data_IF_692416809225
#
_entry.id   IF_692416809225
#
_cell.length_a   1.000
_cell.length_b   1.000
_cell.length_c   1.000
_cell.angle_alpha   90.00
_cell.angle_beta   90.00
_cell.angle_gamma   90.00
#
_symmetry.space_group_name_H-M   'P 1'
#
loop_
_entity.id
_entity.type
_entity.pdbx_description
1 polymer ?
#
# COMPACT_ATOMS: atom_id res chain seq x y z
N UNK A 1 32.64 27.63 -14.23
CA UNK A 1 30.76 27.97 -13.38
C UNK A 1 31.19 27.91 -11.83
N UNK A 2 29.93 28.90 -11.69
CA UNK A 2 30.25 29.52 -9.98
C UNK A 2 29.84 28.06 -9.22
N UNK A 3 30.61 28.36 -7.81
CA UNK A 3 30.60 27.01 -6.48
C UNK A 3 29.38 27.54 -6.38
N UNK A 4 28.94 26.30 -6.56
CA UNK A 4 27.10 26.30 -5.05
C UNK A 4 28.05 25.75 -3.93
N UNK A 5 26.73 26.17 -3.00
CA UNK A 5 26.64 25.83 -1.93
C UNK A 5 26.66 24.49 -1.52
N UNK A 6 27.41 23.71 -0.77
CA UNK A 6 26.62 22.52 -0.59
C UNK A 6 25.31 22.06 -0.23
N UNK A 7 24.66 22.70 0.17
CA UNK A 7 22.97 22.54 0.26
C UNK A 7 22.49 22.81 -1.17
N UNK A 8 22.63 23.77 -1.89
CA UNK A 8 22.32 24.08 -3.73
C UNK A 8 22.78 22.95 -4.19
N UNK A 9 23.93 22.40 -4.23
CA UNK A 9 24.59 21.12 -4.75
C UNK A 9 23.49 19.88 -4.43
N UNK A 10 23.17 19.39 -3.47
CA UNK A 10 22.54 19.04 -3.00
C UNK A 10 21.02 18.76 -3.45
N UNK A 11 20.28 19.71 -3.24
CA UNK A 11 19.11 20.11 -4.20
C UNK A 11 19.33 19.91 -5.60
N UNK A 12 20.53 20.57 -6.34
CA UNK A 12 20.53 20.17 -7.98
C UNK A 12 20.76 18.94 -8.33
N UNK A 13 21.58 18.21 -7.34
CA UNK A 13 21.63 16.12 -7.67
C UNK A 13 20.71 15.75 -7.42
N UNK A 14 19.67 15.95 -6.24
CA UNK A 14 18.66 14.87 -6.01
C UNK A 14 17.34 15.29 -6.60
N UNK A 15 17.84 16.77 -7.48
CA UNK A 15 16.52 16.98 -8.59
C UNK A 15 16.72 16.26 -10.10
N UNK A 16 18.11 16.30 -9.87
CA UNK A 16 18.73 15.41 -11.57
C UNK A 16 18.39 13.87 -11.19
N UNK A 17 18.73 13.76 -10.22
CA UNK A 17 19.18 11.96 -9.77
C UNK A 17 17.71 10.87 -9.76
N UNK A 18 16.71 11.84 -9.61
CA UNK A 18 15.28 11.58 -9.46
C UNK A 18 15.22 10.43 -8.68
N UNK A 19 16.47 9.91 -7.44
CA UNK A 19 16.38 8.50 -6.58
C UNK A 19 17.17 9.37 -5.57
N UNK A 20 16.97 8.44 -4.28
CA UNK A 20 17.30 8.70 -3.06
C UNK A 20 18.76 8.86 -3.06
N UNK A 21 19.31 9.37 -2.64
CA UNK A 21 20.96 9.34 -1.99
C UNK A 21 21.96 9.78 -0.84
N UNK A 22 23.08 8.97 -0.42
CA UNK A 22 23.61 9.39 0.86
C UNK A 22 24.19 10.69 0.40
N UNK A 23 24.77 11.16 1.51
CA UNK A 23 25.87 12.71 1.16
C UNK A 23 26.38 11.85 0.98
N UNK A 24 27.63 10.89 0.95
CA UNK A 24 28.47 10.55 0.26
C UNK A 24 28.21 10.46 -0.86
N UNK A 25 27.40 9.90 -1.59
CA UNK A 25 26.88 9.94 -3.18
C UNK A 25 26.63 11.37 -3.72
N UNK A 26 25.60 12.11 -3.07
CA UNK A 26 25.50 13.50 -3.70
C UNK A 26 26.76 14.60 -3.44
N UNK A 27 27.99 13.94 -2.50
CA UNK A 27 28.90 14.51 -2.61
C UNK A 27 29.52 14.29 -4.10
N UNK A 28 30.33 13.29 -4.23
CA UNK A 28 30.38 12.60 -5.00
C UNK A 28 30.38 12.77 -6.00
N UNK A 29 28.94 12.66 -6.81
CA UNK A 29 28.20 13.86 -8.07
C UNK A 29 28.90 15.24 -7.95
N UNK A 30 28.72 16.47 -6.68
CA UNK A 30 29.26 17.34 -6.68
C UNK A 30 30.57 17.58 -7.29
N UNK A 31 31.38 16.78 -6.25
CA UNK A 31 32.92 16.86 -6.90
C UNK A 31 33.56 16.70 -8.56
N UNK A 32 32.66 15.91 -8.96
CA UNK A 32 32.81 14.58 -10.15
C UNK A 32 32.54 15.86 -11.20
N UNK A 33 31.30 16.63 -11.05
CA UNK A 33 30.81 17.99 -11.72
C UNK A 33 31.22 19.24 -10.97
N UNK A 34 32.25 18.99 -10.40
CA UNK A 34 32.83 20.61 -9.94
C UNK A 34 32.07 21.29 -9.27
N UNK A 35 30.92 20.83 -8.72
CA UNK A 35 29.51 21.98 -8.31
C UNK A 35 30.19 22.53 -7.35
N UNK A 36 31.69 21.91 -5.94
CA UNK A 36 31.44 22.10 -5.03
C UNK A 36 33.30 22.32 -5.06
N UNK A 37 33.48 23.54 -3.97
CA UNK A 37 35.05 23.52 -3.82
C UNK A 37 35.07 23.69 -1.83
N UNK A 38 35.77 22.09 -1.38
CA UNK A 38 36.23 22.50 -0.30
C UNK A 38 37.68 22.13 0.15
N UNK A 39 38.08 22.52 1.40
CA UNK A 39 39.23 21.93 1.71
C UNK A 39 39.37 21.58 2.85
N UNK A 40 38.06 21.30 3.55
CA UNK A 40 37.87 20.50 4.76
C UNK A 40 38.25 18.75 4.44
N UNK A 41 38.00 18.51 5.53
CA UNK A 41 38.52 16.68 5.67
C UNK A 41 37.44 15.58 5.45
N UNK A 42 36.09 15.86 5.91
CA UNK A 42 35.08 15.40 5.79
C UNK A 42 33.66 16.40 4.86
N UNK A 43 33.80 16.11 3.83
CA UNK A 43 33.15 17.20 2.79
C UNK A 43 31.56 16.51 2.78
N UNK A 44 31.33 15.12 2.45
CA UNK A 44 30.51 14.31 3.01
C UNK A 44 29.69 14.72 3.60
N UNK A 45 30.13 14.73 4.95
CA UNK A 45 29.76 15.17 6.31
C UNK A 45 29.06 16.19 6.93
N UNK A 46 29.75 16.89 6.22
CA UNK A 46 29.22 18.61 5.89
C UNK A 46 28.18 18.92 5.23
N UNK A 47 27.97 17.82 3.85
CA UNK A 47 26.38 17.98 3.12
C UNK A 47 25.62 17.51 3.99
N UNK A 48 25.72 16.50 4.58
CA UNK A 48 24.74 15.52 5.20
C UNK A 48 24.09 16.58 6.60
N UNK A 49 25.47 16.98 7.13
CA UNK A 49 24.63 18.28 8.11
C UNK A 49 23.82 19.32 7.54
N UNK A 50 24.22 19.92 6.88
CA UNK A 50 23.46 21.00 5.95
C UNK A 50 21.84 19.83 5.78
N UNK A 51 21.78 19.07 4.90
CA UNK A 51 20.56 18.55 4.66
C UNK A 51 19.34 18.51 5.89
N UNK A 52 20.47 17.78 7.21
CA UNK A 52 19.55 17.17 8.48
C UNK A 52 18.74 18.45 9.07
N UNK A 53 19.95 19.39 9.32
CA UNK A 53 19.70 20.86 10.24
C UNK A 53 18.34 21.13 8.85
N UNK A 54 18.72 21.41 7.78
CA UNK A 54 17.14 21.95 6.96
C UNK A 54 16.18 21.46 6.74
N UNK A 55 16.12 20.22 6.78
CA UNK A 55 14.53 19.60 7.43
C UNK A 55 14.37 19.59 9.08
N UNK A 56 15.45 19.53 9.63
CA UNK A 56 14.84 19.93 11.03
C UNK A 56 14.08 21.20 11.06
N UNK A 57 15.02 22.06 10.81
CA UNK A 57 14.29 23.72 10.48
C UNK A 57 13.26 24.18 9.87
N UNK A 58 12.87 23.26 8.51
CA UNK A 58 11.94 23.57 7.65
C UNK A 58 10.89 22.91 7.58
N UNK A 59 10.71 21.66 8.15
CA UNK A 59 10.10 20.41 8.22
C UNK A 59 9.53 20.31 6.42
N UNK A 60 8.09 19.95 6.28
CA UNK A 60 7.79 19.61 5.04
C UNK A 60 7.82 20.69 4.32
N UNK A 61 8.31 21.91 4.73
CA UNK A 61 8.84 22.88 3.62
C UNK A 61 10.18 22.97 3.10
N UNK A 62 11.11 21.88 3.68
CA UNK A 62 12.42 21.82 3.36
C UNK A 62 12.37 21.17 1.85
N UNK A 63 13.66 21.88 0.89
CA UNK A 63 13.63 20.75 -0.40
C UNK A 63 14.02 19.70 -0.07
N UNK A 64 14.14 19.09 0.67
CA UNK A 64 14.97 17.70 1.41
C UNK A 64 13.65 16.99 2.38
N UNK A 65 13.09 15.73 1.42
CA UNK A 65 12.64 14.54 2.04
C UNK A 65 13.45 13.70 2.75
N UNK A 66 13.86 13.60 4.15
CA UNK A 66 14.49 12.16 4.80
C UNK A 66 13.39 11.00 4.18
N UNK A 67 13.61 9.83 3.81
CA UNK A 67 13.37 9.11 2.99
C UNK A 67 13.56 7.19 3.92
N UNK A 68 14.85 7.18 4.27
CA UNK A 68 15.35 6.47 5.31
C UNK A 68 17.03 6.72 5.80
N UNK A 69 17.32 6.17 6.46
CA UNK A 69 18.69 6.17 7.59
C UNK A 69 19.69 6.58 6.79
N UNK A 70 19.94 8.18 6.58
CA UNK A 70 20.88 8.86 5.66
C UNK A 70 20.35 8.99 4.43
N UNK A 71 19.04 8.68 3.82
CA UNK A 71 18.61 8.78 2.68
C UNK A 71 17.87 10.01 2.14
N UNK A 72 18.67 10.36 1.43
CA UNK A 72 17.80 11.83 1.13
C UNK A 72 17.37 12.40 -0.63
N UNK A 73 16.22 12.57 -0.80
CA UNK A 73 15.24 12.52 -2.45
C UNK A 73 14.84 14.66 -1.83
N UNK A 74 15.29 14.59 -3.36
CA UNK A 74 14.48 16.25 -3.50
C UNK A 74 12.90 16.59 -2.97
N UNK A 75 12.62 17.77 -2.55
CA UNK A 75 11.12 17.67 -2.42
C UNK A 75 10.23 18.09 -3.68
N UNK A 76 9.62 17.13 -4.49
CA UNK A 76 9.30 16.94 -5.69
C UNK A 76 7.79 18.19 -5.70
N UNK A 77 7.71 18.43 -6.82
CA UNK A 77 6.58 19.46 -6.96
C UNK A 77 5.13 18.43 -6.46
N UNK A 78 5.39 17.22 -7.37
CA UNK A 78 4.72 15.93 -7.37
C UNK A 78 4.25 15.89 -5.39
N UNK A 79 4.65 16.35 -4.51
CA UNK A 79 3.98 16.52 -3.15
C UNK A 79 3.26 17.17 -3.09
N UNK A 80 2.90 18.08 -4.25
CA UNK A 80 1.48 18.99 -3.73
C UNK A 80 0.04 18.49 -4.89
N UNK A 81 0.60 17.20 -5.99
CA UNK A 81 -0.33 17.06 -6.83
C UNK A 81 -0.68 15.60 -6.42
N UNK A 82 -1.65 15.70 -5.77
CA UNK A 82 -2.45 13.80 -5.27
C UNK A 82 -2.75 12.82 -6.40
N UNK A 83 -2.21 11.69 -6.43
CA UNK A 83 -2.80 10.90 -7.21
C UNK A 83 -4.02 10.39 -7.53
N UNK A 84 -4.72 9.94 -8.68
CA UNK A 84 -5.63 9.70 -8.56
C UNK A 84 -6.65 8.86 -7.90
N UNK A 85 -5.49 7.91 -6.85
CA UNK A 85 -6.17 7.06 -6.35
C UNK A 85 -6.54 8.00 -5.08
N UNK A 86 -5.56 8.59 -4.33
CA UNK A 86 -5.50 9.46 -3.34
C UNK A 86 -6.78 10.81 -3.63
N UNK A 87 -7.03 11.12 -4.94
CA UNK A 87 -8.29 12.12 -5.41
C UNK A 87 -10.08 11.52 -4.78
N UNK A 88 -9.66 9.72 -5.12
CA UNK A 88 -10.94 9.05 -5.32
C UNK A 88 -10.95 9.03 -3.33
N UNK A 89 -10.15 8.78 -2.82
CA UNK A 89 -9.98 8.74 -1.07
C UNK A 89 -10.70 10.00 -0.39
N UNK A 90 -10.16 11.00 -0.81
CA UNK A 90 -10.54 12.34 -0.76
C UNK A 90 -12.05 12.55 -0.67
N UNK A 91 -12.14 12.41 -1.73
CA UNK A 91 -13.39 11.91 -2.60
C UNK A 91 -14.43 11.36 -1.75
N UNK A 92 -14.13 10.08 -1.72
CA UNK A 92 -14.93 9.43 -0.86
C UNK A 92 -15.11 9.98 0.68
N UNK A 93 -13.73 10.51 1.36
CA UNK A 93 -14.54 11.00 2.67
C UNK A 93 -15.20 11.88 2.48
N UNK A 94 -14.87 12.86 2.24
CA UNK A 94 -15.84 14.15 1.64
C UNK A 94 -17.18 13.43 2.01
N UNK A 95 -17.44 12.79 0.72
CA UNK A 95 -18.85 12.24 0.59
C UNK A 95 -19.53 11.39 2.05
N UNK A 96 -18.53 10.61 2.90
CA UNK A 96 -19.05 10.10 3.64
C UNK A 96 -19.23 11.30 4.99
N UNK A 97 -18.44 12.21 4.75
CA UNK A 97 -19.11 13.43 5.56
C UNK A 97 -20.15 13.90 6.03
N UNK A 98 -20.39 14.23 4.28
CA UNK A 98 -21.61 15.02 3.61
C UNK A 98 -22.81 14.17 3.88
N UNK A 99 -22.72 12.69 3.97
CA UNK A 99 -23.85 11.46 3.91
C UNK A 99 -23.67 11.63 5.55
N UNK A 100 -22.85 11.64 6.86
CA UNK A 100 -23.05 11.90 7.97
C UNK A 100 -24.21 13.22 8.61
N UNK A 101 -23.61 14.27 7.88
CA UNK A 101 -24.35 15.12 7.84
C UNK A 101 -25.64 15.59 7.42
N UNK A 102 -25.61 14.89 6.37
CA UNK A 102 -27.30 14.51 5.67
C UNK A 102 -28.26 13.30 6.57
N UNK A 103 -27.73 12.71 6.72
CA UNK A 103 -28.52 12.07 8.01
C UNK A 103 -28.67 12.89 8.88
N UNK A 104 -27.49 13.22 9.96
CA UNK A 104 -27.77 14.47 10.65
C UNK A 104 -28.85 15.30 10.93
N UNK A 105 -29.33 16.02 9.16
CA UNK A 105 -30.42 17.00 9.06
C UNK A 105 -31.26 16.04 9.08
N UNK A 106 -32.04 14.89 8.37
CA UNK A 106 -32.94 14.11 8.15
C UNK A 106 -34.17 14.32 8.70
N UNK A 107 -35.21 14.48 8.90
CA UNK A 107 -36.44 13.90 10.09
C UNK A 107 -35.99 12.57 10.27
N UNK A 108 -36.43 12.46 11.57
CA UNK A 108 -35.70 11.17 12.29
C UNK A 108 -37.06 10.09 11.67
N UNK A 109 -38.28 10.35 11.57
CA UNK A 109 -38.90 9.36 11.00
C UNK A 109 -38.81 9.08 9.11
N UNK A 110 -37.53 9.31 8.39
CA UNK A 110 -37.54 9.49 7.18
C UNK A 110 -36.34 8.63 7.58
N UNK A 111 -35.36 8.57 8.85
CA UNK A 111 -34.22 7.79 8.94
C UNK A 111 -34.47 6.98 9.59
N UNK A 112 -35.56 6.69 10.21
CA UNK A 112 -36.17 4.80 10.75
C UNK A 112 -36.72 4.41 9.23
N UNK A 113 -36.82 4.80 8.32
CA UNK A 113 -37.41 4.08 6.69
C UNK A 113 -36.21 3.48 6.23
N UNK A 114 -34.75 4.79 6.11
CA UNK A 114 -33.47 4.83 5.84
C UNK A 114 -32.70 2.92 6.84
N UNK A 115 -33.37 2.98 7.70
CA UNK A 115 -32.94 2.00 8.78
C UNK A 115 -33.83 1.36 8.33
N UNK A 116 -35.08 1.08 7.96
CA UNK A 116 -35.71 -0.21 7.53
C UNK A 116 -35.36 -0.98 6.11
N UNK A 117 -34.50 0.06 5.54
CA UNK A 117 -33.96 -0.48 3.96
C UNK A 117 -33.38 -1.11 4.07
N UNK A 118 -32.28 -0.44 5.34
CA UNK A 118 -30.95 -1.18 5.28
C UNK A 118 -31.00 -2.83 5.95
N UNK A 119 -31.88 -2.76 7.29
CA UNK A 119 -31.88 -4.34 7.81
C UNK A 119 -32.94 -5.14 6.79
N UNK A 120 -33.34 -4.56 5.80
CA UNK A 120 -34.02 -5.70 4.53
C UNK A 120 -32.84 -5.61 3.74
N UNK A 121 -31.29 -5.05 3.12
CA UNK A 121 -30.80 -5.19 2.52
C UNK A 121 -29.37 -6.06 3.09
N UNK A 122 -29.38 -6.41 4.81
CA UNK A 122 -29.09 -6.87 5.42
C UNK A 122 -29.54 -8.44 5.52
N UNK A 123 -30.76 -8.70 5.23
CA UNK A 123 -31.65 -9.58 4.77
C UNK A 123 -32.05 -10.15 6.21
N UNK A 124 -32.51 -9.24 6.74
CA UNK A 124 -33.90 -9.07 7.54
C UNK A 124 -34.84 -9.20 7.06
N UNK A 125 -36.18 -9.98 6.96
CA UNK A 125 -37.48 -10.23 6.68
C UNK A 125 -38.35 -9.72 7.83
N UNK A 126 -39.54 -9.19 6.88
CA UNK A 126 -41.06 -8.87 7.71
C UNK A 126 -40.22 -6.96 8.73
N UNK A 127 -39.53 -6.59 7.96
CA UNK A 127 -39.16 -5.09 8.39
C UNK A 127 -40.28 -4.11 8.66
N UNK A 128 -41.20 -3.33 10.01
CA UNK A 128 -41.82 -3.44 10.18
C UNK A 128 -41.49 -1.44 11.12
N UNK A 129 -41.63 -0.51 10.35
CA UNK A 129 -41.10 0.56 11.29
C UNK A 129 -42.23 1.06 11.50
N UNK A 130 -42.26 1.36 13.18
CA UNK A 130 -43.59 1.63 13.64
C UNK A 130 -44.00 3.22 13.78
N UNK A 131 -45.25 3.10 14.58
CA UNK A 131 -46.00 4.43 14.02
C UNK A 131 -44.97 5.81 15.00
N UNK A 132 -44.96 6.99 14.46
CA UNK A 132 -44.46 7.89 15.28
C UNK A 132 -44.59 8.36 16.57
N UNK A 133 -45.85 7.45 17.00
CA UNK A 133 -45.83 8.06 18.57
C UNK A 133 -46.48 6.60 19.30
N UNK A 134 -46.22 6.51 20.57
CA UNK A 134 -46.47 5.69 21.79
C UNK A 134 -45.86 4.33 21.29
N UNK A 135 -44.82 4.46 20.38
CA UNK A 135 -43.80 2.86 20.28
C UNK A 135 -43.44 2.28 21.22
N UNK A 136 -43.20 3.14 22.46
CA UNK A 136 -42.45 2.60 23.45
C UNK A 136 -40.71 2.41 23.48
N UNK A 137 -40.47 3.11 22.22
CA UNK A 137 -38.89 2.89 22.09
C UNK A 137 -38.08 2.47 21.09
N UNK A 138 -39.54 1.65 20.74
CA UNK A 138 -39.34 0.73 19.45
C UNK A 138 -39.14 1.27 18.13
N UNK A 139 -38.20 1.69 17.43
CA UNK A 139 -38.37 2.15 15.92
C UNK A 139 -38.51 1.26 14.82
N UNK A 140 -38.30 -0.03 14.78
CA UNK A 140 -38.45 -0.74 13.73
C UNK A 140 -38.15 -2.08 14.24
N UNK A 141 -39.63 -3.08 13.84
CA UNK A 141 -39.12 -4.50 14.18
C UNK A 141 -38.82 -5.42 13.09
N UNK A 142 -38.36 -6.21 13.13
CA UNK A 142 -37.60 -7.18 12.23
C UNK A 142 -37.30 -8.61 12.61
N UNK A 143 -37.38 -9.71 11.60
CA UNK A 143 -36.77 -11.15 11.55
C UNK A 143 -35.69 -11.18 11.19
N UNK A 144 -34.48 -11.30 11.59
CA UNK A 144 -33.53 -12.42 10.80
C UNK A 144 -33.69 -13.83 10.79
N UNK A 145 -33.74 -14.01 9.65
CA UNK A 145 -34.08 -15.84 9.12
C UNK A 145 -32.66 -16.19 9.30
N UNK A 146 -31.74 -17.14 9.74
CA UNK A 146 -30.65 -17.91 9.48
C UNK A 146 -30.62 -19.50 9.11
N UNK A 147 -30.36 -19.31 7.73
CA UNK A 147 -30.79 -20.79 7.57
C UNK A 147 -32.07 -21.62 7.09
N UNK A 148 -33.16 -20.79 7.29
CA UNK A 148 -34.41 -21.05 7.10
C UNK A 148 -35.08 -21.88 8.45
N UNK A 149 -33.73 -22.15 9.11
CA UNK A 149 -34.36 -22.79 10.71
C UNK A 149 -34.57 -22.30 11.51
N UNK A 150 -33.72 -21.38 12.06
CA UNK A 150 -33.81 -20.32 13.07
C UNK A 150 -34.30 -18.83 12.77
N UNK A 151 -35.41 -18.75 13.65
CA UNK A 151 -35.98 -17.23 13.29
C UNK A 151 -35.24 -15.79 14.33
N UNK A 152 -34.94 -14.96 14.51
CA UNK A 152 -34.62 -14.09 15.39
C UNK A 152 -35.14 -12.85 15.72
N UNK A 153 -36.31 -12.43 16.15
CA UNK A 153 -37.27 -11.68 16.39
C UNK A 153 -36.11 -10.56 16.63
N UNK A 154 -36.34 -9.35 16.55
CA UNK A 154 -35.14 -8.30 16.74
C UNK A 154 -36.00 -7.08 16.72
N UNK A 155 -36.06 -6.18 18.00
CA UNK A 155 -36.31 -4.82 18.14
C UNK A 155 -35.40 -4.33 17.81
N UNK A 156 -35.51 -2.87 17.50
CA UNK A 156 -34.62 -1.92 16.84
C UNK A 156 -34.90 -0.79 17.54
N UNK A 157 -33.83 0.38 17.72
CA UNK A 157 -34.06 1.39 18.44
C UNK A 157 -33.43 2.42 17.72
N UNK A 158 -33.80 3.40 17.14
CA UNK A 158 -32.70 4.32 15.93
C UNK A 158 -32.42 5.13 16.87
N UNK A 159 -31.57 6.36 17.06
CA UNK A 159 -31.35 7.30 17.27
C UNK A 159 -30.28 8.28 16.70
N UNK A 160 -30.64 9.18 16.12
CA UNK A 160 -30.09 10.66 15.55
C UNK A 160 -29.68 11.43 16.05
N UNK A 161 -28.14 11.57 16.52
CA UNK A 161 -27.48 11.90 17.94
C UNK A 161 -26.38 12.51 17.50
N UNK A 162 -25.88 13.40 17.90
CA UNK A 162 -24.74 14.08 17.58
C UNK A 162 -23.25 13.94 19.05
N UNK A 163 -24.10 13.31 20.17
CA UNK A 163 -23.74 13.00 21.02
C UNK A 163 -23.64 11.55 21.28
N UNK A 164 -22.81 10.93 22.09
CA UNK A 164 -22.93 9.30 22.49
C UNK A 164 -24.00 9.24 23.27
N UNK A 165 -24.39 7.86 22.80
CA UNK A 165 -25.64 7.38 23.62
C UNK A 165 -25.53 6.51 25.11
N UNK A 166 -26.41 7.03 25.70
CA UNK A 166 -26.10 6.56 27.42
C UNK A 166 -26.68 5.28 27.55
N UNK A 167 -26.59 4.74 28.55
CA UNK A 167 -27.02 2.94 29.21
C UNK A 167 -28.73 3.45 29.15
N UNK A 168 -29.08 4.71 29.59
CA UNK A 168 -30.75 4.76 29.42
C UNK A 168 -31.25 4.27 28.60
N UNK A 169 -30.97 4.55 27.30
CA UNK A 169 -31.45 3.86 25.97
C UNK A 169 -31.24 2.18 25.85
N UNK A 170 -30.33 1.85 26.35
CA UNK A 170 -30.28 0.46 26.85
C UNK A 170 -31.33 -0.25 27.34
N UNK A 171 -31.91 0.55 28.62
CA UNK A 171 -32.64 -0.23 29.13
C UNK A 171 -33.99 0.20 29.06
N UNK A 172 -34.45 1.45 28.58
CA UNK A 172 -35.78 1.82 27.97
C UNK A 172 -35.51 0.64 26.76
N UNK A 173 -34.92 0.32 25.69
CA UNK A 173 -34.83 -0.63 24.45
C UNK A 173 -35.59 -1.99 25.18
N UNK A 174 -34.64 -2.89 26.53
CA UNK A 174 -34.69 -3.69 27.42
C UNK A 174 -36.58 -3.62 27.70
N UNK A 175 -36.69 -2.42 28.25
CA UNK A 175 -38.26 -2.05 29.09
C UNK A 175 -39.38 -2.41 27.91
N UNK A 176 -38.91 -2.16 26.78
CA UNK A 176 -40.33 -2.35 25.68
C UNK A 176 -40.11 -3.51 25.05
N UNK A 177 -39.13 -4.64 24.74
CA UNK A 177 -38.74 -5.68 23.95
C UNK A 177 -39.36 -6.93 24.52
N UNK A 178 -39.94 -7.47 23.76
CA UNK A 178 -40.77 -8.68 24.05
C UNK A 178 -39.39 -9.84 24.39
N UNK A 179 -40.09 -10.67 25.39
CA UNK A 179 -39.18 -11.91 26.08
C UNK A 179 -38.42 -13.06 25.12
N UNK A 180 -39.10 -13.05 24.15
CA UNK A 180 -38.23 -13.78 22.81
C UNK A 180 -37.56 -12.76 22.11
N UNK A 181 -37.32 -11.83 21.66
CA UNK A 181 -36.69 -10.94 21.09
C UNK A 181 -35.08 -10.62 21.41
N UNK A 182 -34.50 -10.26 20.46
CA UNK A 182 -33.01 -9.20 20.31
C UNK A 182 -32.78 -8.21 20.73
N UNK A 183 -32.10 -7.21 21.58
CA UNK A 183 -32.27 -5.55 20.88
C UNK A 183 -31.23 -5.30 19.98
N UNK A 184 -31.21 -4.06 19.02
CA UNK A 184 -30.28 -3.92 18.54
C UNK A 184 -30.44 -1.54 18.38
N UNK A 185 -29.22 -1.13 18.62
CA UNK A 185 -29.45 -0.22 18.45
C UNK A 185 -28.24 0.86 17.26
N UNK A 186 -29.39 1.09 16.53
CA UNK A 186 -28.36 2.11 15.62
C UNK A 186 -28.41 3.62 15.98
N UNK A 187 -27.30 3.83 15.82
CA UNK A 187 -27.05 5.59 15.93
C UNK A 187 -26.34 6.53 14.75
N UNK A 188 -26.27 7.77 14.89
CA UNK A 188 -25.22 8.55 13.85
C UNK A 188 -24.09 8.69 14.82
N UNK A 189 -23.86 8.51 16.57
CA UNK A 189 -23.10 8.91 17.11
C UNK A 189 -22.56 7.85 17.43
N UNK A 190 -21.77 7.44 18.71
CA UNK A 190 -20.96 6.56 19.21
C UNK A 190 -21.72 6.12 20.83
N UNK A 191 -21.59 5.44 21.24
CA UNK A 191 -21.42 4.72 22.76
C UNK A 191 -21.00 5.07 23.95
N UNK A 192 -21.69 5.64 25.05
CA UNK A 192 -20.93 5.66 26.10
C UNK A 192 -19.99 4.12 26.84
N UNK A 193 -19.12 4.40 27.31
CA UNK A 193 -18.67 3.00 28.18
C UNK A 193 -19.65 2.37 29.18
N UNK A 194 -20.52 3.06 29.60
CA UNK A 194 -21.72 2.78 30.40
C UNK A 194 -22.77 2.03 29.99
N UNK A 195 -23.15 2.55 28.53
CA UNK A 195 -23.99 1.81 27.08
C UNK A 195 -23.48 0.41 26.66
N UNK A 196 -22.34 0.53 26.44
CA UNK A 196 -21.60 -0.28 25.61
C UNK A 196 -21.76 -2.00 27.13
N UNK A 197 -21.03 -1.50 27.87
CA UNK A 197 -21.33 -2.68 29.09
C UNK A 197 -22.74 -2.99 29.50
N UNK A 198 -23.42 -1.78 29.49
CA UNK A 198 -25.20 -2.40 29.92
C UNK A 198 -25.52 -3.26 28.58
N UNK A 199 -24.75 -2.91 27.38
CA UNK A 199 -26.00 -3.64 26.44
C UNK A 199 -25.10 -5.14 26.60
N UNK A 200 -23.78 -5.70 26.79
CA UNK A 200 -23.31 -6.64 27.05
C UNK A 200 -23.26 -7.02 28.45
N UNK A 201 -24.02 -7.02 29.40
CA UNK A 201 -24.45 -7.08 30.72
C UNK A 201 -24.94 -8.66 31.00
N UNK A 202 -24.57 -9.54 31.76
CA UNK A 202 -24.91 -10.81 31.67
C UNK A 202 -26.89 -11.07 32.06
N UNK A 203 -27.02 -11.78 31.61
CA UNK A 203 -28.53 -12.77 32.36
C UNK A 203 -29.53 -11.63 31.82
N UNK A 204 -28.98 -10.59 31.32
CA UNK A 204 -30.05 -9.65 30.40
C UNK A 204 -30.67 -10.08 28.85
N UNK A 205 -31.48 -9.48 28.48
CA UNK A 205 -31.82 -9.13 26.76
C UNK A 205 -30.62 -8.91 26.23
N UNK A 206 -29.98 -9.69 24.92
CA UNK A 206 -28.92 -9.54 24.40
C UNK A 206 -29.35 -8.30 23.41
N UNK A 207 -28.00 -7.01 24.11
CA UNK A 207 -28.09 -5.78 22.66
C UNK A 207 -27.05 -5.43 21.74
N UNK A 208 -27.19 -5.34 20.74
CA UNK A 208 -26.46 -5.20 19.82
C UNK A 208 -26.23 -3.75 19.25
N UNK A 209 -25.08 -3.02 19.55
CA UNK A 209 -25.03 -1.39 19.22
C UNK A 209 -24.33 -1.65 18.44
N UNK A 210 -24.70 -0.68 17.03
CA UNK A 210 -24.09 0.16 15.61
C UNK A 210 -24.16 1.21 15.98
N UNK A 211 -22.55 1.92 15.92
CA UNK A 211 -22.50 3.18 15.97
C UNK A 211 -22.72 4.07 14.24
N UNK A 212 -22.31 5.10 14.71
CA UNK A 212 -22.23 5.69 13.16
C UNK A 212 -21.26 5.59 12.34
N UNK A 213 -20.06 5.63 12.61
CA UNK A 213 -19.37 5.13 11.81
C UNK A 213 -19.51 3.53 11.27
N UNK A 214 -19.74 2.64 11.89
CA UNK A 214 -20.38 1.46 11.30
C UNK A 214 -21.74 1.45 10.38
N UNK A 215 -22.52 2.46 10.61
CA UNK A 215 -23.56 2.75 10.01
C UNK A 215 -23.05 3.06 8.89
N UNK A 216 -22.42 3.85 8.71
CA UNK A 216 -21.91 4.90 7.26
C UNK A 216 -20.86 3.68 6.42
N UNK A 217 -19.84 2.92 6.91
CA UNK A 217 -19.74 1.62 5.78
C UNK A 217 -20.51 0.65 5.75
N UNK A 218 -21.70 0.40 6.03
CA UNK A 218 -22.72 0.01 6.04
C UNK A 218 -23.57 0.18 4.73
N UNK A 219 -24.43 1.74 5.04
CA UNK A 219 -24.59 2.34 3.88
C UNK A 219 -24.55 2.80 2.93
N UNK A 220 -22.74 2.86 3.34
CA UNK A 220 -22.08 2.89 1.67
C UNK A 220 -22.06 1.61 0.75
N UNK A 221 -21.61 0.42 1.70
CA UNK A 221 -21.06 -0.92 1.15
C UNK A 221 -22.68 -1.24 0.26
N UNK A 222 -24.03 -1.15 1.17
CA UNK A 222 -25.05 -1.37 0.34
C UNK A 222 -25.90 -0.19 -0.75
N UNK A 223 -25.14 0.78 -1.08
CA UNK A 223 -25.16 1.50 -1.45
C UNK A 223 -26.56 2.47 -1.13
N UNK A 224 -26.86 2.76 -0.37
CA UNK A 224 -28.27 3.03 0.78
C UNK A 224 -27.81 4.78 0.73
N UNK A 225 -28.80 5.48 -0.13
CA UNK A 225 -28.03 7.28 0.29
C UNK A 225 -26.86 7.58 -0.51
N UNK A 226 -26.18 6.69 -1.28
CA UNK A 226 -25.41 6.80 -2.18
C UNK A 226 -25.19 6.38 -3.37
N UNK A 227 -24.54 6.61 -4.30
CA UNK A 227 -24.43 6.43 -5.81
C UNK A 227 -22.38 5.81 -5.97
N UNK A 228 -22.11 4.40 -6.12
CA UNK A 228 -21.00 4.45 -6.98
C UNK A 228 -20.48 4.69 -8.65
N UNK A 229 -20.01 5.58 -8.96
CA UNK A 229 -19.44 5.97 -10.51
C UNK A 229 -18.12 5.03 -10.74
N UNK A 230 -18.53 4.28 -11.59
CA UNK A 230 -16.85 3.70 -12.16
C UNK A 230 -16.49 4.74 -12.95
N UNK A 231 -15.25 5.12 -13.04
CA UNK A 231 -14.47 6.20 -14.09
C UNK A 231 -13.41 5.21 -14.61
N UNK A 232 -12.97 5.33 -15.78
CA UNK A 232 -11.97 4.92 -16.59
C UNK A 232 -10.94 5.66 -16.55
N UNK A 233 -9.60 5.47 -15.66
CA UNK A 233 -8.60 6.45 -15.83
C UNK A 233 -7.74 5.72 -17.27
N UNK A 234 -6.99 6.45 -17.14
CA UNK A 234 -5.95 6.21 -18.83
C UNK A 234 -4.58 6.78 -18.01
N UNK A 235 -3.53 5.87 -18.12
CA UNK A 235 -2.19 6.38 -17.87
C UNK A 235 -1.23 5.85 -18.83
N UNK A 236 -0.41 6.18 -19.15
CA UNK A 236 0.63 6.33 -19.72
C UNK A 236 1.42 5.24 -19.72
N UNK A 237 2.16 4.61 -20.43
CA UNK A 237 2.76 3.07 -20.01
C UNK A 237 4.65 3.62 -20.42
N UNK A 238 4.79 3.97 -19.51
CA UNK A 238 6.22 4.11 -19.79
C UNK A 238 7.26 3.19 -19.49
N UNK A 239 6.98 2.09 -19.11
CA UNK A 239 7.34 0.82 -18.76
C UNK A 239 7.84 0.37 -20.50
N UNK A 240 6.37 0.47 -21.32
CA UNK A 240 6.49 0.27 -22.48
C UNK A 240 7.23 0.91 -23.27
N UNK A 241 7.29 2.31 -23.34
CA UNK A 241 7.97 3.11 -23.91
C UNK A 241 9.63 2.90 -23.38
N UNK A 242 10.54 2.95 -22.68
CA UNK A 242 11.62 2.58 -22.21
C UNK A 242 11.94 1.54 -22.92
N UNK A 243 11.21 0.34 -22.96
CA UNK A 243 11.52 -1.39 -23.56
C UNK A 243 11.67 -0.96 -25.04
N UNK A 244 11.17 0.23 -26.05
CA UNK A 244 11.77 0.52 -27.04
C UNK A 244 12.89 0.87 -27.35
N UNK A 245 13.28 2.29 -26.25
CA UNK A 245 14.47 2.82 -26.62
C UNK A 245 15.55 2.72 -26.71
N UNK A 246 16.15 0.96 -25.80
CA UNK A 246 17.44 0.49 -26.13
C UNK A 246 17.71 0.03 -27.55
N UNK A 247 18.67 1.15 -28.17
CA UNK A 247 19.14 0.62 -29.06
C UNK A 247 20.44 1.49 -29.31
N UNK A 248 21.52 1.50 -28.43
CA UNK A 248 22.85 2.23 -28.65
C UNK A 248 23.02 3.05 -27.22
N UNK A 249 23.48 2.61 -26.09
CA UNK A 249 25.11 3.80 -25.80
C UNK A 249 24.72 4.72 -24.82
N UNK A 250 24.65 4.59 -23.89
CA UNK A 250 25.99 4.93 -22.84
C UNK A 250 25.23 5.14 -21.32
N UNK A 251 26.45 4.70 -20.63
CA UNK A 251 26.68 4.58 -19.21
C UNK A 251 26.45 5.80 -18.20
N UNK A 252 24.89 5.65 -17.88
CA UNK A 252 24.53 6.48 -16.71
C UNK A 252 23.21 5.18 -15.89
N UNK A 253 24.12 4.70 -15.00
CA UNK A 253 23.76 3.59 -13.92
C UNK A 253 21.92 4.59 -13.21
N UNK A 254 21.74 4.53 -14.14
CA UNK A 254 19.59 4.83 -13.49
C UNK A 254 19.63 3.23 -12.75
N UNK A 255 18.97 3.01 -12.01
CA UNK A 255 18.16 2.09 -11.30
C UNK A 255 17.01 2.18 -11.94
N UNK A 256 16.84 0.73 -12.09
CA UNK A 256 15.36 0.44 -12.78
C UNK A 256 14.25 0.34 -12.27
N UNK A 257 13.26 1.19 -12.69
CA UNK A 257 12.00 1.41 -11.99
C UNK A 257 11.54 0.24 -11.99
N UNK A 258 11.21 -0.87 -12.68
CA UNK A 258 10.65 -2.06 -12.86
C UNK A 258 11.52 -3.60 -12.63
N UNK A 259 11.23 -3.75 -11.47
CA UNK A 259 11.48 -5.86 -11.14
C UNK A 259 10.41 -6.65 -11.50
N UNK A 260 10.48 -7.39 -11.44
CA UNK A 260 9.55 -8.55 -12.20
C UNK A 260 10.12 -9.58 -11.02
N UNK A 261 8.92 -10.95 -11.05
CA UNK A 261 8.91 -11.39 -10.45
C UNK A 261 9.43 -13.01 -10.54
N UNK A 262 10.17 -14.02 -10.18
CA UNK A 262 10.97 -15.44 -10.85
C UNK A 262 9.46 -16.42 -10.17
N UNK A 263 9.87 -17.44 -11.21
CA UNK A 263 8.70 -18.40 -11.70
C UNK A 263 8.61 -19.53 -10.74
N UNK A 264 9.24 -19.71 -9.74
CA UNK A 264 9.38 -20.38 -8.81
C UNK A 264 7.86 -20.26 -7.47
N UNK A 265 7.56 -19.25 -7.50
CA UNK A 265 6.38 -18.55 -6.72
C UNK A 265 6.63 -17.43 -5.89
N UNK A 266 6.32 -17.13 -5.15
CA UNK A 266 6.12 -15.81 -4.08
C UNK A 266 7.37 -16.34 -3.17
N UNK A 267 7.74 -17.08 -2.56
CA UNK A 267 8.73 -18.25 -1.60
C UNK A 267 9.55 -18.43 -2.15
N UNK A 268 9.91 -18.61 -3.28
CA UNK A 268 11.48 -19.39 -4.31
C UNK A 268 12.14 -18.21 -5.31
N UNK A 269 11.98 -17.19 -4.72
CA UNK A 269 12.85 -16.04 -5.42
C UNK A 269 14.38 -16.26 -5.54
N UNK A 270 14.86 -16.05 -4.36
CA UNK A 270 16.22 -16.79 -3.91
C UNK A 270 16.96 -17.73 -4.94
N UNK A 271 15.63 -18.86 -4.46
CA UNK A 271 16.19 -20.06 -5.00
C UNK A 271 16.14 -20.00 -6.67
N UNK A 272 15.16 -20.15 -7.34
CA UNK A 272 15.02 -19.45 -8.97
C UNK A 272 15.85 -18.74 -9.60
N UNK A 273 16.10 -17.79 -8.91
CA UNK A 273 17.58 -17.05 -9.23
C UNK A 273 19.01 -17.46 -9.26
N UNK A 274 19.09 -18.61 -8.26
CA UNK A 274 20.38 -19.82 -8.14
C UNK A 274 20.33 -20.86 -9.80
N UNK A 275 19.00 -20.99 -9.59
CA UNK A 275 18.67 -22.09 -10.71
C UNK A 275 19.30 -21.51 -11.79
N UNK A 276 18.68 -20.73 -12.60
CA UNK A 276 18.95 -19.59 -13.31
C UNK A 276 20.23 -19.34 -13.46
N UNK A 277 21.04 -18.97 -12.79
CA UNK A 277 22.23 -18.57 -12.48
C UNK A 277 22.86 -20.10 -12.63
N UNK A 278 22.91 -20.96 -12.30
CA UNK A 278 24.00 -22.69 -12.30
C UNK A 278 23.37 -23.24 -13.58
N UNK A 279 22.06 -22.91 -13.99
CA UNK A 279 22.07 -23.39 -15.66
C UNK A 279 22.49 -22.90 -16.68
N UNK A 280 23.23 -21.56 -16.69
CA UNK A 280 24.27 -20.83 -17.67
C UNK A 280 25.37 -21.15 -16.85
N UNK A 281 25.65 -21.69 -16.08
CA UNK A 281 27.24 -22.05 -14.87
C UNK A 281 28.01 -23.17 -16.17
N UNK A 282 26.74 -24.09 -16.46
CA UNK A 282 27.86 -25.08 -17.42
C UNK A 282 28.18 -24.68 -18.97
N UNK A 283 27.12 -23.92 -19.36
CA UNK A 283 27.60 -23.20 -20.75
C UNK A 283 26.46 -21.97 -20.95
N UNK A 284 26.91 -21.38 -22.23
CA UNK A 284 25.88 -20.64 -22.85
C UNK A 284 24.97 -21.54 -23.58
N UNK A 285 23.54 -20.37 -23.01
CA UNK A 285 22.45 -21.27 -23.90
C UNK A 285 21.77 -20.47 -24.72
N UNK A 286 21.30 -20.82 -25.87
CA UNK A 286 20.33 -20.04 -26.81
C UNK A 286 19.15 -19.56 -26.32
N UNK A 287 18.17 -18.61 -27.12
CA UNK A 287 17.20 -18.18 -26.38
C UNK A 287 16.10 -19.78 -26.48
N UNK A 288 16.31 -20.70 -27.29
CA UNK A 288 15.39 -22.00 -27.63
C UNK A 288 15.57 -22.72 -26.12
N UNK A 289 16.87 -23.12 -25.70
CA UNK A 289 17.46 -23.24 -24.82
C UNK A 289 17.04 -23.14 -23.09
N UNK A 290 17.05 -21.89 -23.42
CA UNK A 290 16.28 -21.29 -22.04
C UNK A 290 15.24 -21.25 -21.87
N UNK A 291 13.94 -21.50 -23.08
CA UNK A 291 12.34 -21.69 -23.10
C UNK A 291 12.29 -23.09 -23.01
N UNK A 292 13.37 -24.03 -23.53
CA UNK A 292 12.95 -25.52 -22.88
C UNK A 292 13.23 -25.96 -21.64
N UNK A 293 14.35 -25.44 -21.07
CA UNK A 293 14.97 -25.30 -19.52
C UNK A 293 13.80 -24.68 -18.69
N UNK A 294 13.04 -23.56 -18.87
CA UNK A 294 12.46 -22.66 -18.02
C UNK A 294 11.30 -23.90 -18.05
N UNK A 295 10.57 -24.44 -18.87
CA UNK A 295 9.06 -25.29 -19.13
C UNK A 295 9.56 -26.79 -18.42
N UNK A 296 11.19 -26.94 -18.25
CA UNK A 296 11.10 -28.40 -17.70
C UNK A 296 11.33 -27.86 -16.31
N UNK A 297 11.88 -27.07 -15.60
CA UNK A 297 11.72 -26.53 -14.26
C UNK A 297 10.56 -26.36 -14.11
N UNK A 298 10.16 -24.58 -14.19
CA UNK A 298 8.63 -24.36 -13.32
C UNK A 298 6.87 -25.14 -14.25
N UNK A 299 6.53 -25.73 -13.82
CA UNK A 299 5.42 -26.41 -14.29
C UNK A 299 4.29 -24.73 -14.71
N UNK A 300 4.48 -23.72 -14.03
CA UNK A 300 3.75 -22.65 -13.98
C UNK A 300 3.90 -21.68 -14.96
N UNK A 301 5.35 -21.97 -15.74
CA UNK A 301 5.86 -20.90 -16.62
C UNK A 301 5.71 -22.21 -18.47
N UNK A 302 4.76 -21.64 -19.01
CA UNK A 302 4.33 -21.87 -20.29
C UNK A 302 4.41 -20.91 -21.88
N UNK A 303 4.88 -19.26 -21.25
CA UNK A 303 4.78 -18.74 -22.16
C UNK A 303 6.17 -18.38 -22.26
N UNK A 304 6.58 -18.50 -23.63
CA UNK A 304 7.65 -17.75 -24.17
C UNK A 304 8.21 -16.09 -24.17
N UNK A 305 7.42 -15.77 -24.20
CA UNK A 305 7.45 -14.39 -24.09
C UNK A 305 7.75 -14.32 -22.52
N UNK A 306 6.82 -14.51 -21.54
CA UNK A 306 7.55 -14.82 -19.98
C UNK A 306 8.79 -15.00 -19.99
N UNK A 307 9.40 -15.95 -20.19
CA UNK A 307 10.30 -16.55 -20.42
C UNK A 307 11.78 -15.45 -21.14
N UNK A 308 11.32 -15.03 -22.37
CA UNK A 308 12.11 -14.25 -22.76
C UNK A 308 12.38 -12.25 -21.46
N UNK A 309 11.11 -12.28 -21.60
CA UNK A 309 11.13 -11.07 -20.33
C UNK A 309 12.30 -11.61 -18.87
N UNK A 310 12.21 -13.05 -18.25
CA UNK A 310 12.75 -12.99 -17.21
C UNK A 310 14.02 -12.76 -17.47
N UNK A 311 14.66 -13.34 -19.10
CA UNK A 311 15.70 -13.23 -19.04
C UNK A 311 16.37 -11.54 -19.19
N UNK A 312 15.46 -11.14 -20.20
CA UNK A 312 15.96 -9.55 -20.64
C UNK A 312 15.83 -8.33 -19.40
N UNK A 313 14.42 -8.49 -18.32
CA UNK A 313 14.00 -7.84 -17.62
C UNK A 313 14.85 -8.04 -15.83
N UNK A 314 14.79 -9.36 -15.97
CA UNK A 314 15.52 -9.52 -14.31
C UNK A 314 16.92 -9.95 -14.36
N UNK A 315 17.18 -11.18 -15.04
CA UNK A 315 18.45 -11.40 -15.25
C UNK A 315 19.96 -10.23 -15.97
N UNK A 316 18.97 -9.70 -17.57
CA UNK A 316 19.92 -8.59 -17.76
C UNK A 316 19.94 -7.40 -16.91
N UNK A 317 19.02 -7.01 -16.72
CA UNK A 317 18.91 -5.60 -15.72
C UNK A 317 19.53 -5.68 -14.73
N UNK A 318 19.75 -6.89 -13.84
CA UNK A 318 20.58 -7.18 -12.56
C UNK A 318 22.10 -7.35 -13.30
N UNK A 319 22.65 -6.99 -14.16
CA UNK A 319 23.66 -7.55 -14.93
C UNK A 319 24.19 -8.59 -14.53
N UNK A 320 23.41 -9.70 -14.51
CA UNK A 320 24.14 -10.81 -14.07
C UNK A 320 23.79 -11.97 -15.63
N UNK A 321 23.20 -11.75 -16.69
CA UNK A 321 23.37 -12.41 -17.82
C UNK A 321 23.31 -11.06 -19.13
N UNK A 322 24.37 -11.74 -20.21
CA UNK A 322 24.69 -11.11 -20.98
C UNK A 322 24.43 -11.63 -22.31
N UNK A 323 23.59 -11.01 -23.14
CA UNK A 323 23.66 -11.39 -25.02
C UNK A 323 24.67 -11.31 -25.59
N UNK A 324 25.48 -12.45 -25.90
CA UNK A 324 26.50 -12.64 -26.61
C UNK A 324 26.12 -13.54 -27.93
N UNK A 325 26.64 -13.46 -29.10
CA UNK A 325 26.55 -14.29 -30.08
C UNK A 325 24.64 -15.13 -30.16
N UNK A 326 23.79 -14.74 -29.60
CA UNK A 326 22.25 -14.91 -29.23
C UNK A 326 22.08 -16.11 -28.91
N UNK A 327 23.54 -16.20 -27.96
CA UNK A 327 23.92 -16.95 -26.45
C UNK A 327 23.31 -16.18 -24.98
N UNK A 328 22.81 -16.43 -24.36
CA UNK A 328 22.38 -16.08 -22.61
C UNK A 328 24.44 -16.70 -22.34
N UNK A 329 24.95 -15.70 -21.26
CA UNK A 329 26.35 -15.89 -20.60
C UNK A 329 25.97 -15.31 -19.41
N UNK A 330 26.46 -15.93 -18.38
CA UNK A 330 26.83 -15.01 -17.14
C UNK A 330 28.02 -14.15 -17.31
N UNK A 331 27.59 -12.91 -16.62
CA UNK A 331 28.69 -11.51 -16.64
C UNK A 331 29.71 -12.27 -15.84
N UNK A 332 30.78 -11.75 -15.69
CA UNK A 332 31.80 -11.31 -14.64
C UNK A 332 31.17 -11.87 -13.05
N UNK A 333 30.48 -10.36 -12.82
CA UNK A 333 29.96 -10.34 -11.48
C UNK A 333 29.15 -11.56 -11.13
N UNK A 334 28.01 -11.64 -12.24
CA UNK A 334 27.00 -13.26 -11.93
C UNK A 334 28.41 -14.40 -11.45
N UNK A 335 29.40 -15.01 -12.24
CA UNK A 335 30.48 -15.84 -11.94
C UNK A 335 30.79 -15.68 -10.82
N UNK A 336 31.26 -14.57 -10.25
CA UNK A 336 31.62 -14.54 -8.88
C UNK A 336 30.91 -14.88 -7.51
N UNK A 337 29.52 -14.25 -8.36
CA UNK A 337 28.75 -14.60 -7.16
C UNK A 337 28.05 -15.85 -6.82
N UNK A 338 27.69 -16.57 -8.40
CA UNK A 338 27.35 -18.19 -7.75
C UNK A 338 28.56 -19.21 -6.99
N UNK A 339 29.57 -18.29 -6.69
CA UNK A 339 30.98 -19.38 -6.45
C UNK A 339 30.76 -19.37 -4.37
N UNK A 340 29.91 -18.33 -4.34
CA UNK A 340 29.66 -18.01 -2.89
C UNK A 340 28.48 -17.42 -2.73
N UNK A 341 26.92 -18.10 -2.92
CA UNK A 341 25.94 -17.32 -3.22
C UNK A 341 25.82 -17.11 -1.74
N UNK A 342 24.91 -16.02 -1.53
CA UNK A 342 24.29 -15.24 -0.29
C UNK A 342 23.31 -14.49 -0.40
N UNK A 343 22.15 -14.53 -0.19
CA UNK A 343 20.76 -13.40 0.23
C UNK A 343 21.52 -12.18 0.18
N UNK A 344 22.43 -11.99 1.32
CA UNK A 344 22.96 -10.56 1.35
C UNK A 344 23.67 -9.94 -0.08
N UNK A 345 24.52 -10.54 -0.84
CA UNK A 345 25.47 -10.63 -1.84
C UNK A 345 23.96 -10.24 -2.79
N UNK A 346 22.67 -11.26 -2.87
CA UNK A 346 21.84 -11.09 -4.12
C UNK A 346 20.70 -9.57 -3.75
N UNK A 347 21.03 -9.24 -2.19
CA UNK A 347 20.66 -7.97 -1.92
C UNK A 347 21.03 -6.64 -2.34
N UNK A 348 22.51 -6.59 -2.58
CA UNK A 348 23.13 -6.01 -2.83
C UNK A 348 23.29 -5.62 -4.75
N UNK A 349 22.89 -6.73 -4.92
CA UNK A 349 22.57 -6.56 -6.51
C UNK A 349 21.69 -5.72 -6.81
N UNK A 350 20.31 -6.54 -6.08
CA UNK A 350 18.98 -5.85 -6.38
C UNK A 350 19.37 -4.10 -6.09
N UNK A 351 19.67 -3.95 -4.46
CA UNK A 351 19.88 -2.25 -4.54
C UNK A 351 20.36 -1.12 -5.15
N UNK A 352 21.26 -2.16 -6.42
CA UNK A 352 22.51 -1.47 -6.82
C UNK A 352 21.33 -1.05 -8.33
N UNK A 353 20.84 -1.85 -8.76
CA UNK A 353 20.30 -2.27 -9.68
C UNK A 353 18.95 -1.58 -10.33
N UNK A 354 17.90 -2.13 -8.66
CA UNK A 354 16.58 -1.62 -8.50
C UNK A 354 16.10 -0.51 -7.78
N UNK A 355 15.32 0.47 -8.16
CA UNK A 355 15.19 1.55 -7.72
C UNK A 355 14.00 0.60 -6.80
N UNK A 356 14.18 1.95 -5.82
CA UNK A 356 12.73 1.07 -4.59
C UNK A 356 13.03 0.27 -3.52
N UNK A 357 14.62 -0.39 -3.94
CA UNK A 357 14.52 -1.60 -2.61
C UNK A 357 14.98 -1.09 -1.37
N UNK A 358 15.81 -0.23 -1.06
CA UNK A 358 16.26 -0.03 0.09
C UNK A 358 15.33 1.04 0.41
N UNK A 359 14.52 1.57 -0.57
CA UNK A 359 13.51 2.46 -0.03
C UNK A 359 12.43 1.84 1.07
N UNK A 360 12.18 0.88 0.37
CA UNK A 360 10.86 -0.16 0.93
C UNK A 360 11.39 -0.75 2.26
N UNK A 361 12.55 -1.47 2.02
CA UNK A 361 13.32 -2.02 3.30
C UNK A 361 13.09 -1.16 4.62
N UNK A 362 13.93 0.21 4.63
CA UNK A 362 13.83 0.84 5.11
C UNK A 362 12.11 1.64 5.80
N UNK A 363 11.18 1.79 4.76
CA UNK A 363 9.99 1.88 5.39
C UNK A 363 8.86 1.15 6.30
N UNK A 364 9.50 -0.32 5.73
CA UNK A 364 9.22 -1.61 6.66
C UNK A 364 9.89 -1.49 7.93
N UNK A 365 11.10 -0.93 8.03
CA UNK A 365 12.16 -1.07 9.32
C UNK A 365 11.56 -0.30 10.09
N UNK A 366 10.88 1.12 9.50
CA UNK A 366 10.63 2.72 10.23
C UNK A 366 9.44 2.46 10.55
N UNK A 367 8.48 1.34 10.08
CA UNK A 367 7.00 1.10 10.04
C UNK A 367 6.85 0.48 11.83
N UNK A 368 5.90 1.37 12.44
CA UNK A 368 5.88 0.81 13.71
C UNK A 368 4.67 -0.13 13.84
N UNK A 369 3.82 -0.31 12.29
CA UNK A 369 2.67 -1.13 12.17
C UNK A 369 3.52 -2.54 10.88
N UNK A 370 2.53 -3.34 10.70
CA UNK A 370 2.58 -4.27 9.56
C UNK A 370 2.17 -3.48 8.70
N UNK A 371 2.89 -3.36 7.03
CA UNK A 371 2.81 -2.55 5.59
C UNK A 371 2.13 -3.51 4.53
N UNK A 372 1.19 -3.26 4.06
CA UNK A 372 0.53 -3.96 3.04
C UNK A 372 1.38 -3.00 1.62
N UNK A 373 1.48 -3.96 0.61
CA UNK A 373 1.68 -3.49 -0.86
C UNK A 373 1.13 -2.24 -1.40
N UNK A 374 0.08 -1.59 -0.47
CA UNK A 374 -0.51 -0.43 -1.19
C UNK A 374 0.59 0.79 -0.64
N UNK A 375 0.75 0.33 1.02
CA UNK A 375 1.00 1.08 2.03
C UNK A 375 2.91 1.70 1.52
N UNK A 376 3.04 0.55 0.59
CA UNK A 376 4.87 0.89 0.53
C UNK A 376 4.58 1.46 -0.81
N UNK A 377 3.37 0.78 -2.02
CA UNK A 377 3.30 1.85 -3.02
C UNK A 377 2.84 3.39 -2.83
N UNK A 378 2.19 3.85 -1.91
CA UNK A 378 1.58 5.36 -1.78
C UNK A 378 3.09 6.13 -1.16
N UNK A 379 3.99 5.02 0.02
CA UNK A 379 4.92 5.81 0.50
C UNK A 379 5.92 5.95 -0.90
N UNK A 380 5.97 5.15 -1.77
CA UNK A 380 6.83 4.83 -3.38
C UNK A 380 6.84 6.12 -4.16
N UNK A 381 5.17 6.31 -4.41
CA UNK A 381 4.86 7.64 -5.18
C UNK A 381 4.80 8.76 -4.46
N UNK A 382 4.83 9.07 -3.20
CA UNK A 382 4.16 10.45 -2.53
C UNK A 382 6.00 10.73 -2.34
N UNK A 383 6.91 10.07 -1.88
CA UNK A 383 7.93 10.53 -2.20
C UNK A 383 9.05 10.64 -2.80
N UNK A 384 8.74 9.76 -4.02
CA UNK A 384 10.23 9.42 -4.82
C UNK A 384 9.93 9.61 -6.18
N UNK A 385 8.30 10.81 -6.57
CA UNK A 385 7.75 10.53 -8.21
C UNK A 385 7.75 9.88 -8.90
N UNK A 386 7.10 8.38 -8.26
CA UNK A 386 6.61 7.54 -8.98
C UNK A 386 5.40 7.42 -9.40
N UNK A 387 4.66 7.39 -10.47
CA UNK A 387 3.52 6.82 -10.85
C UNK A 387 3.14 5.70 -11.22
N UNK A 388 2.98 4.63 -9.97
CA UNK A 388 3.22 3.68 -10.43
C UNK A 388 1.11 3.62 -9.72
N UNK A 389 0.28 3.22 -10.56
CA UNK A 389 -0.73 2.97 -10.61
C UNK A 389 -1.55 1.67 -10.11
N UNK A 390 -0.65 0.65 -9.68
CA UNK A 390 -0.90 -0.94 -9.65
C UNK A 390 0.38 -1.71 -8.31
N UNK A 391 -0.07 -2.13 -7.14
CA UNK A 391 0.93 -2.16 -6.41
C UNK A 391 1.87 -3.41 -6.86
N UNK A 392 1.87 -3.94 -8.02
CA UNK A 392 2.50 -4.72 -8.76
C UNK A 392 4.56 -4.51 -8.45
N UNK A 393 4.54 -3.48 -8.85
CA UNK A 393 5.87 -3.33 -8.21
C UNK A 393 6.13 -3.01 -6.75
N UNK A 394 5.11 -2.61 -6.12
CA UNK A 394 5.72 -2.35 -4.72
C UNK A 394 5.83 -3.97 -4.09
N UNK A 395 4.99 -4.59 -4.49
CA UNK A 395 4.91 -5.97 -3.94
C UNK A 395 5.64 -6.92 -4.71
N UNK A 396 6.34 -6.63 -6.07
CA UNK A 396 7.37 -7.14 -5.98
C UNK A 396 8.91 -7.41 -5.11
N UNK A 397 8.79 -5.36 -4.82
CA UNK A 397 10.09 -5.66 -4.30
C UNK A 397 9.87 -6.29 -2.47
N UNK A 398 8.97 -5.92 -2.29
CA UNK A 398 8.32 -6.50 -0.66
C UNK A 398 8.87 -8.00 -1.01
N UNK A 399 8.61 -8.99 -1.91
CA UNK A 399 8.35 -10.16 -1.99
C UNK A 399 10.18 -10.73 -2.05
N UNK A 400 10.44 -9.83 -2.93
CA UNK A 400 12.39 -10.10 -3.10
C UNK A 400 12.74 -9.55 -1.33
N UNK A 401 12.48 -8.57 -0.35
CA UNK A 401 12.93 -8.60 1.08
C UNK A 401 12.77 -9.69 1.43
N UNK A 402 11.39 -10.28 1.53
CA UNK A 402 11.12 -11.39 2.41
C UNK A 402 11.78 -12.67 1.94
N UNK A 403 12.23 -12.74 0.17
CA UNK A 403 12.83 -14.04 0.34
C UNK A 403 14.32 -14.31 0.68
N UNK A 404 14.55 -12.73 0.88
CA UNK A 404 16.29 -12.78 0.77
C UNK A 404 16.40 -12.41 2.46
N UNK A 405 15.16 -12.42 3.18
CA UNK A 405 15.05 -12.65 4.84
C UNK A 405 15.26 -11.25 5.41
N UNK A 406 15.30 -10.39 4.63
CA UNK A 406 15.46 -8.57 5.02
C UNK A 406 14.09 -8.36 6.30
N UNK A 407 12.91 -9.05 5.26
CA UNK A 407 11.78 -8.86 6.34
C UNK A 407 11.29 -9.73 6.49
N UNK A 408 10.05 -9.79 7.57
CA UNK A 408 9.24 -10.70 7.67
C UNK A 408 7.47 -11.02 7.21
N UNK A 409 6.76 -11.50 7.15
CA UNK A 409 5.49 -11.72 6.12
C UNK A 409 4.68 -12.22 6.79
N UNK A 410 3.48 -11.54 7.23
CA UNK A 410 2.90 -12.41 8.38
C UNK A 410 1.60 -12.80 8.02
N UNK A 411 0.72 -13.37 8.90
CA UNK A 411 -0.31 -14.37 8.06
C UNK A 411 -1.54 -13.69 7.65
N UNK A 412 -1.60 -12.45 7.96
CA UNK A 412 -2.63 -11.49 7.47
C UNK A 412 -1.84 -11.15 5.59
N UNK A 413 -0.82 -11.64 5.25
CA UNK A 413 -0.22 -10.97 4.20
C UNK A 413 0.65 -9.63 4.09
N UNK A 414 0.45 -8.79 5.56
CA UNK A 414 1.01 -7.60 5.46
C UNK A 414 2.83 -7.78 6.17
N UNK A 415 3.76 -7.02 5.59
CA UNK A 415 5.49 -7.04 6.23
C UNK A 415 5.38 -6.23 7.01
N UNK A 416 6.63 -6.90 7.88
CA UNK A 416 7.08 -6.19 8.96
C UNK A 416 8.55 -6.37 9.22
N UNK A 417 9.35 -5.53 9.87
CA UNK A 417 10.67 -5.84 10.22
C UNK A 417 10.66 -6.96 11.24
N UNK A 418 12.13 -7.80 10.79
CA UNK A 418 12.57 -8.84 11.37
C UNK A 418 12.71 -8.86 12.99
#
# INVERSE_FOLDING_TARGET
>A
MPTLSFKDAAIKILHESKHPMTPIEIYQIAAKQQLVKTSGKTPEATMGAQIYTDIKKNGANSPFVQVGKGLFTAATKSNKEKSPEQLILEYNEAQTIALKERLLNTDPFIFEHLIGDLLEKLGYENVEVTKRSGDGGIDVKANLTVYGFTNVKTAVQVKRYSHNVSDNVVRELRGAAEVDQRGLIITTADFTKAAKEEASAPNKMPVSLVNGKKLLELLIKYEIGVKSKKTELISLDEDYFESLEDDDSSLILEKRMSIWPLPGGIDHYYDSLLDVLNALKSQPKSKEDMVKWFKTQYDSVNSDKTIASYMSTIFSNLGLVQLVDKKYKLTPSAESFIENPSKDAAFEILNERIFGIEETLSFVENSENPVSDNDVRIYLNDNFNVDWSTNAQASFRLLWLWNLGKIQRNEDGRYSKL
#
